data_IF_989841254658
#
_entry.id   IF_989841254658
#
_cell.length_a   1.000
_cell.length_b   1.000
_cell.length_c   1.000
_cell.angle_alpha   90.00
_cell.angle_beta   90.00
_cell.angle_gamma   90.00
#
_symmetry.space_group_name_H-M   'P 1'
#
loop_
_entity.id
_entity.type
_entity.pdbx_description
1 polymer ?
#
# COMPACT_ATOMS: atom_id res chain seq x y z
N UNK A 1 -44.97 -5.79 57.68
CA UNK A 1 -43.94 -4.89 57.20
C UNK A 1 -42.89 -6.25 56.72
N UNK A 2 -42.06 -5.84 56.55
CA UNK A 2 -40.72 -6.77 56.12
C UNK A 2 -40.16 -6.67 57.34
N UNK A 3 -39.48 -7.84 57.90
CA UNK A 3 -38.64 -7.92 59.06
C UNK A 3 -37.42 -6.51 58.36
N UNK A 4 -36.46 -6.02 59.10
CA UNK A 4 -35.47 -4.87 58.58
C UNK A 4 -34.35 -5.77 58.04
N UNK A 5 -33.96 -7.23 58.71
CA UNK A 5 -33.19 -8.06 58.11
C UNK A 5 -33.67 -8.61 56.50
N UNK A 6 -34.64 -8.92 56.36
CA UNK A 6 -34.82 -8.90 55.24
C UNK A 6 -34.71 -7.64 54.01
N UNK A 7 -35.21 -6.53 54.25
CA UNK A 7 -35.04 -5.81 53.35
C UNK A 7 -33.80 -5.10 53.45
N UNK A 8 -32.42 -5.73 53.94
CA UNK A 8 -31.07 -5.68 54.10
C UNK A 8 -31.21 -6.91 53.30
N UNK A 9 -31.31 -7.47 52.78
CA UNK A 9 -30.93 -8.95 51.52
C UNK A 9 -31.58 -8.67 50.76
N UNK A 10 -32.50 -8.06 50.66
CA UNK A 10 -32.87 -7.43 49.03
C UNK A 10 -32.43 -6.63 48.94
N UNK A 11 -31.65 -5.39 49.39
CA UNK A 11 -30.82 -4.43 48.81
C UNK A 11 -29.27 -4.77 48.69
N UNK A 12 -28.86 -5.60 49.38
CA UNK A 12 -27.27 -6.50 49.22
C UNK A 12 -27.80 -7.38 47.69
N UNK A 13 -29.42 -8.20 47.04
CA UNK A 13 -29.37 -8.93 46.27
C UNK A 13 -29.38 -7.71 45.21
N UNK A 14 -30.03 -6.92 45.37
CA UNK A 14 -29.91 -5.88 44.12
C UNK A 14 -28.93 -5.36 43.72
N UNK A 15 -28.03 -4.81 44.50
CA UNK A 15 -26.86 -4.29 44.29
C UNK A 15 -25.79 -4.90 43.75
N UNK A 16 -25.54 -6.80 44.27
CA UNK A 16 -24.95 -7.57 43.41
C UNK A 16 -25.45 -7.65 41.91
N UNK A 17 -26.88 -7.92 41.58
CA UNK A 17 -27.77 -7.98 40.26
C UNK A 17 -27.62 -6.50 39.27
N UNK A 18 -27.28 -5.38 40.20
CA UNK A 18 -26.90 -3.98 39.50
C UNK A 18 -25.39 -4.32 39.21
N UNK A 19 -24.22 -4.67 39.93
CA UNK A 19 -22.91 -5.14 39.61
C UNK A 19 -22.59 -6.16 38.77
N UNK A 20 -23.45 -7.49 38.08
CA UNK A 20 -23.21 -7.95 37.15
C UNK A 20 -23.92 -7.53 36.08
N UNK A 21 -25.10 -6.65 36.32
CA UNK A 21 -25.70 -5.99 34.69
C UNK A 21 -24.11 -5.10 34.44
N UNK A 22 -23.85 -4.18 35.00
CA UNK A 22 -22.52 -3.07 34.68
C UNK A 22 -21.63 -4.01 34.68
N UNK A 23 -21.22 -5.20 34.92
CA UNK A 23 -19.98 -6.29 34.30
C UNK A 23 -20.32 -6.89 33.07
N UNK A 24 -21.54 -6.77 32.78
CA UNK A 24 -22.26 -7.70 31.73
C UNK A 24 -21.47 -6.05 30.54
N UNK A 25 -22.48 -5.33 30.56
CA UNK A 25 -22.67 -3.98 29.59
C UNK A 25 -20.75 -3.19 29.38
N UNK A 26 -20.20 -3.79 30.43
CA UNK A 26 -18.30 -3.86 30.11
C UNK A 26 -18.04 -4.74 29.15
N UNK A 27 -18.03 -5.88 29.74
CA UNK A 27 -17.55 -7.11 28.71
C UNK A 27 -18.34 -7.01 27.55
N UNK A 28 -19.79 -6.03 26.92
CA UNK A 28 -20.42 -6.41 25.94
C UNK A 28 -19.61 -4.74 25.02
N UNK A 29 -19.36 -4.20 25.64
CA UNK A 29 -18.75 -2.74 25.27
C UNK A 29 -17.13 -3.13 24.87
N UNK A 30 -16.49 -3.73 25.93
CA UNK A 30 -14.99 -4.26 25.25
C UNK A 30 -14.95 -5.13 23.67
N UNK A 31 -15.47 -6.30 24.12
CA UNK A 31 -16.01 -7.06 22.94
C UNK A 31 -16.38 -6.17 21.57
N UNK A 32 -16.95 -5.30 21.89
CA UNK A 32 -17.45 -4.03 20.47
C UNK A 32 -15.93 -3.55 20.59
N UNK A 33 -15.39 -2.93 21.47
CA UNK A 33 -14.24 -1.93 20.89
C UNK A 33 -12.89 -3.15 20.22
N UNK A 34 -12.60 -3.99 20.78
CA UNK A 34 -11.81 -5.15 19.74
C UNK A 34 -12.17 -5.17 18.69
N UNK A 35 -13.16 -5.77 18.28
CA UNK A 35 -14.04 -5.93 17.51
C UNK A 35 -13.62 -5.01 16.24
N UNK A 36 -13.98 -3.44 16.71
CA UNK A 36 -13.88 -2.52 15.66
C UNK A 36 -11.85 -2.22 15.32
N UNK A 37 -11.47 -2.10 16.75
CA UNK A 37 -10.06 -2.40 16.60
C UNK A 37 -9.40 -3.07 15.21
N UNK A 38 -9.76 -4.42 15.71
CA UNK A 38 -9.21 -5.60 14.60
C UNK A 38 -10.00 -5.28 13.03
N UNK A 39 -11.03 -4.70 12.93
CA UNK A 39 -11.87 -4.47 11.54
C UNK A 39 -11.05 -3.29 11.41
N UNK A 40 -10.93 -2.24 11.90
CA UNK A 40 -9.89 -1.29 11.26
C UNK A 40 -8.34 -1.46 11.26
N UNK A 41 -7.74 -2.40 11.85
CA UNK A 41 -6.39 -3.59 11.67
C UNK A 41 -6.52 -3.53 10.16
N UNK A 42 -7.69 -4.08 9.88
CA UNK A 42 -7.89 -5.62 8.61
C UNK A 42 -8.08 -4.38 7.35
N UNK A 43 -8.84 -3.83 7.85
CA UNK A 43 -9.04 -2.74 6.65
C UNK A 43 -7.54 -1.92 6.44
N UNK A 44 -6.92 -1.26 7.50
CA UNK A 44 -5.60 -0.55 7.36
C UNK A 44 -4.60 -1.21 6.33
N UNK A 45 -4.54 -2.63 6.68
CA UNK A 45 -4.07 -3.53 6.14
C UNK A 45 -4.18 -3.76 4.53
N UNK A 46 -5.38 -4.09 4.40
CA UNK A 46 -6.01 -3.99 3.23
C UNK A 46 -5.78 -2.82 2.03
N UNK A 47 -5.82 -1.75 2.50
CA UNK A 47 -5.36 -0.38 1.54
C UNK A 47 -4.02 -0.09 1.75
N UNK A 48 -3.57 -0.75 2.52
CA UNK A 48 -1.73 -0.31 2.61
C UNK A 48 -1.21 -1.58 1.85
N UNK A 49 -2.09 -3.00 1.28
CA UNK A 49 -1.63 -3.79 0.13
C UNK A 49 -1.80 -3.32 -1.06
N UNK A 50 -3.36 -2.39 -0.76
CA UNK A 50 -3.47 -2.41 -2.21
C UNK A 50 -2.49 -0.80 -2.92
N UNK A 51 -2.46 -0.33 -2.05
CA UNK A 51 -1.11 1.16 -2.22
C UNK A 51 0.46 0.41 -2.59
N UNK A 52 0.54 -0.58 -2.21
CA UNK A 52 1.49 -1.09 -2.32
C UNK A 52 1.95 -1.99 -3.80
N UNK A 53 0.60 -2.10 -3.86
CA UNK A 53 0.80 -3.23 -5.71
C UNK A 53 0.41 -2.02 -6.73
N UNK A 54 -0.59 -0.91 -6.67
CA UNK A 54 -0.58 0.27 -7.32
C UNK A 54 1.32 1.09 -7.56
N UNK A 55 1.35 1.47 -6.04
CA UNK A 55 2.57 1.93 -6.49
C UNK A 55 4.18 1.30 -7.25
N UNK A 56 3.89 0.16 -7.27
CA UNK A 56 4.62 -1.15 -8.11
C UNK A 56 4.73 -1.22 -9.44
N UNK A 57 3.14 -1.06 -9.50
CA UNK A 57 2.22 -1.16 -11.08
C UNK A 57 2.96 0.53 -11.67
N UNK A 58 2.75 1.35 -10.94
CA UNK A 58 3.09 2.45 -11.36
C UNK A 58 4.89 3.03 -11.59
N UNK A 59 5.82 2.01 -10.64
CA UNK A 59 7.22 2.28 -10.71
C UNK A 59 7.36 1.40 -12.16
N UNK A 60 7.19 0.66 -12.10
CA UNK A 60 7.28 -0.98 -13.60
C UNK A 60 6.90 0.50 -15.05
N UNK A 61 5.65 1.01 -15.04
CA UNK A 61 5.18 1.74 -16.10
C UNK A 61 6.33 2.63 -16.40
N UNK A 62 6.81 3.58 -15.27
CA UNK A 62 7.76 4.64 -15.09
C UNK A 62 9.08 4.37 -15.27
N UNK A 63 9.51 3.17 -15.33
CA UNK A 63 10.24 1.95 -15.71
C UNK A 63 11.02 2.41 -17.51
N UNK A 64 10.10 1.81 -17.53
CA UNK A 64 9.85 1.34 -19.26
C UNK A 64 9.35 2.71 -20.10
N UNK A 65 9.00 4.01 -19.34
CA UNK A 65 9.04 4.91 -20.19
C UNK A 65 10.26 5.67 -20.20
N UNK A 66 11.48 5.43 -18.80
CA UNK A 66 12.00 5.99 -18.71
C UNK A 66 13.23 5.25 -19.77
N UNK A 67 13.50 3.66 -19.44
CA UNK A 67 14.40 3.30 -20.78
C UNK A 67 13.83 3.92 -22.42
N UNK A 68 12.75 3.73 -22.70
CA UNK A 68 12.29 4.21 -24.01
C UNK A 68 12.89 6.13 -24.09
N UNK A 69 12.92 6.54 -23.19
CA UNK A 69 13.22 8.17 -23.67
C UNK A 69 15.00 8.13 -23.39
N UNK A 70 15.81 7.01 -22.96
CA UNK A 70 16.75 6.64 -22.82
C UNK A 70 17.26 6.18 -24.08
N UNK A 71 16.64 4.69 -24.62
CA UNK A 71 16.81 4.39 -26.16
C UNK A 71 17.22 5.46 -27.31
N UNK A 72 16.06 6.58 -27.36
CA UNK A 72 15.72 7.40 -28.12
C UNK A 72 16.65 8.49 -28.33
N UNK A 73 17.38 8.92 -26.98
CA UNK A 73 18.21 10.02 -26.40
C UNK A 73 19.68 9.11 -27.29
N UNK A 74 20.05 7.92 -27.04
CA UNK A 74 20.95 6.91 -27.66
C UNK A 74 21.19 6.88 -29.15
N UNK A 75 19.26 6.65 -29.48
CA UNK A 75 19.81 6.57 -31.17
C UNK A 75 19.96 7.78 -32.08
N UNK A 76 19.62 8.55 -31.37
CA UNK A 76 19.81 10.20 -31.90
C UNK A 76 21.68 10.58 -31.74
N UNK A 77 22.24 9.89 -31.13
CA UNK A 77 23.22 10.24 -30.53
C UNK A 77 24.35 9.55 -31.37
N UNK A 78 23.58 8.66 -31.53
CA UNK A 78 25.10 7.30 -32.14
C UNK A 78 24.38 7.78 -33.91
N UNK A 79 23.48 8.64 -34.09
CA UNK A 79 23.35 8.67 -35.35
C UNK A 79 23.72 10.20 -35.99
N UNK A 80 24.07 10.91 -34.96
CA UNK A 80 24.97 12.47 -35.12
C UNK A 80 26.21 11.93 -35.36
N UNK A 81 26.72 10.99 -34.62
CA UNK A 81 28.33 10.41 -34.62
C UNK A 81 28.82 9.45 -36.11
N UNK A 82 27.36 8.77 -36.76
CA UNK A 82 27.70 7.54 -37.70
C UNK A 82 27.74 9.27 -38.71
N UNK A 83 26.85 9.60 -38.53
CA UNK A 83 27.21 10.93 -40.28
C UNK A 83 28.14 11.73 -39.43
N UNK A 84 28.84 12.02 -38.53
CA UNK A 84 29.95 12.50 -38.75
C UNK A 84 31.31 11.68 -39.31
N UNK A 85 30.98 10.40 -38.41
CA UNK A 85 32.15 9.37 -39.31
C UNK A 85 32.27 8.81 -40.91
N UNK A 86 30.92 8.98 -40.93
CA UNK A 86 30.87 9.31 -42.42
C UNK A 86 31.34 10.17 -43.17
N UNK A 87 31.56 11.38 -43.01
CA UNK A 87 31.85 12.91 -43.69
C UNK A 87 33.62 12.40 -43.17
N UNK A 88 34.19 12.31 -42.32
CA UNK A 88 35.40 12.13 -41.61
C UNK A 88 36.03 10.43 -43.11
N UNK A 89 35.32 9.85 -43.03
CA UNK A 89 35.67 8.56 -43.96
C UNK A 89 35.57 8.97 -45.16
N UNK A 90 34.81 9.84 -45.79
CA UNK A 90 34.65 10.17 -46.70
C UNK A 90 35.53 11.14 -47.49
N UNK A 91 36.79 11.82 -46.47
CA UNK A 91 37.44 12.98 -46.46
C UNK A 91 38.63 11.83 -47.00
N UNK A 92 39.05 10.95 -46.30
CA UNK A 92 39.88 9.49 -47.03
C UNK A 92 39.65 8.69 -47.89
N UNK A 93 38.50 9.19 -48.54
CA UNK A 93 38.30 8.31 -49.58
C UNK A 93 37.97 6.82 -49.38
N UNK A 94 37.45 6.35 -48.26
CA UNK A 94 37.17 5.50 -47.27
C UNK A 94 35.75 5.24 -47.15
N UNK A 95 35.03 4.20 -47.06
CA UNK A 95 33.53 3.92 -46.99
C UNK A 95 33.27 3.15 -46.18
N UNK A 96 32.22 3.05 -44.91
CA UNK A 96 31.49 1.85 -44.29
C UNK A 96 31.27 0.62 -44.94
N UNK A 97 31.82 -0.45 -45.03
CA UNK A 97 31.30 -2.00 -45.21
C UNK A 97 29.79 -2.34 -44.66
N UNK A 98 28.84 -2.18 -45.80
CA UNK A 98 27.44 -2.69 -45.82
C UNK A 98 27.62 -3.85 -46.42
N UNK A 99 27.12 -5.15 -44.99
CA UNK A 99 26.91 -6.66 -46.23
C UNK A 99 24.98 -6.28 -45.89
N UNK A 100 25.02 -6.72 -47.78
CA UNK A 100 23.23 -6.62 -48.00
C UNK A 100 23.42 -7.90 -47.65
N UNK A 101 22.00 -8.16 -47.28
CA UNK A 101 21.48 -9.64 -47.14
C UNK A 101 20.77 -9.49 -48.42
#
# INVERSE_FOLDING_TARGET
>A
MLSVNAQRQVQNTEMLWAAQRERQRERDLKSVSEWKEDLCGTMASRIERNHRATRKEEMELLHKELVMVRRAALHKLLQEEQQQYKDELNLQGKTFYTQRI
#
